data_IF_190220271729
#
_entry.id   IF_190220271729
#
_cell.length_a   1.000
_cell.length_b   1.000
_cell.length_c   1.000
_cell.angle_alpha   90.00
_cell.angle_beta   90.00
_cell.angle_gamma   90.00
#
_symmetry.space_group_name_H-M   'P 1'
#
loop_
_entity.id
_entity.type
_entity.pdbx_description
1 polymer ?
#
# COMPACT_ATOMS: atom_id res chain seq x y z
N UNK A 1 -5.63 17.33 -15.87
CA UNK A 1 -4.41 16.51 -15.95
C UNK A 1 -3.34 16.41 -15.06
N UNK A 2 -3.05 15.90 -13.42
CA UNK A 2 -1.86 16.31 -13.57
C UNK A 2 -0.44 15.48 -14.16
N UNK A 3 0.54 15.94 -14.40
CA UNK A 3 1.42 15.23 -15.49
C UNK A 3 2.00 14.30 -14.27
N UNK A 4 2.01 13.82 -13.16
CA UNK A 4 2.62 13.12 -12.35
C UNK A 4 1.71 12.16 -11.59
N UNK A 5 0.38 12.29 -12.41
CA UNK A 5 -0.44 11.45 -11.29
C UNK A 5 -1.41 10.07 -12.71
N UNK A 6 -1.41 9.39 -12.29
CA UNK A 6 -1.57 8.26 -12.96
C UNK A 6 -2.52 7.26 -12.27
N UNK A 7 -4.24 7.71 -12.28
CA UNK A 7 -5.25 6.59 -11.20
C UNK A 7 -5.66 5.66 -12.36
N UNK A 8 -5.47 4.74 -11.86
CA UNK A 8 -5.79 3.34 -12.51
C UNK A 8 -6.29 2.35 -11.10
N UNK A 9 -7.92 1.90 -11.61
CA UNK A 9 -8.14 1.08 -10.28
C UNK A 9 -7.24 -0.29 -9.83
N UNK A 10 -6.67 -0.89 -10.67
CA UNK A 10 -5.76 -2.22 -10.99
C UNK A 10 -5.00 -2.02 -12.07
N UNK A 11 -3.40 -2.31 -11.25
CA UNK A 11 -2.20 -2.04 -11.66
C UNK A 11 -1.65 -3.47 -11.45
N UNK A 12 -0.66 -3.53 -12.99
CA UNK A 12 -0.01 -4.93 -12.15
C UNK A 12 1.75 -4.69 -11.19
N UNK A 13 1.09 -4.88 -9.98
CA UNK A 13 2.12 -4.61 -9.31
C UNK A 13 3.08 -5.02 -9.27
N UNK A 14 3.48 -6.40 -9.83
CA UNK A 14 5.16 -7.09 -9.65
C UNK A 14 5.79 -6.20 -10.58
N UNK A 15 5.10 -5.95 -12.39
CA UNK A 15 5.95 -5.38 -13.35
C UNK A 15 6.24 -3.91 -13.08
N UNK A 16 5.72 -3.53 -11.74
CA UNK A 16 5.79 -2.17 -11.04
C UNK A 16 6.69 -2.28 -10.42
N UNK A 17 7.21 -3.07 -9.36
CA UNK A 17 8.02 -3.17 -8.37
C UNK A 17 9.43 -3.95 -8.98
N UNK A 18 9.61 -4.14 -10.72
CA UNK A 18 10.64 -4.53 -11.18
C UNK A 18 11.09 -3.31 -11.92
N UNK A 19 10.54 -2.46 -11.86
CA UNK A 19 11.13 -1.11 -12.28
C UNK A 19 12.27 -0.35 -11.67
N UNK A 20 13.34 0.13 -12.06
CA UNK A 20 14.36 0.64 -11.82
C UNK A 20 14.27 2.03 -11.47
N UNK A 21 12.98 2.54 -11.89
CA UNK A 21 12.81 3.90 -12.03
C UNK A 21 11.93 3.94 -9.95
N UNK A 22 11.70 3.15 -9.76
CA UNK A 22 10.44 3.10 -8.56
C UNK A 22 11.40 3.54 -7.61
N UNK A 23 11.26 4.62 -6.44
CA UNK A 23 11.62 5.07 -5.78
C UNK A 23 11.28 5.04 -4.19
N UNK A 24 9.93 4.11 -4.02
CA UNK A 24 9.27 4.02 -2.89
C UNK A 24 7.54 3.51 -2.86
N UNK A 25 7.25 2.88 -2.19
CA UNK A 25 5.99 2.06 -2.41
C UNK A 25 5.28 2.38 -1.13
N UNK A 26 4.17 3.00 -0.73
CA UNK A 26 3.16 3.25 -0.27
C UNK A 26 1.92 1.96 -0.03
N UNK A 27 1.93 1.81 1.17
CA UNK A 27 1.03 0.48 1.43
C UNK A 27 0.64 0.15 2.33
N UNK A 28 -0.91 0.18 2.73
CA UNK A 28 -1.55 -0.51 4.20
C UNK A 28 -1.22 -1.57 4.51
N UNK A 29 0.03 -2.04 4.02
CA UNK A 29 0.86 -3.25 4.76
C UNK A 29 0.20 -4.43 5.37
N UNK A 30 -0.32 -4.89 4.00
CA UNK A 30 -1.12 -5.99 3.37
C UNK A 30 0.57 -7.22 3.56
N UNK A 31 0.42 -7.95 3.97
CA UNK A 31 1.66 -9.56 3.82
C UNK A 31 2.13 -9.42 2.79
N UNK A 32 1.12 -9.52 1.64
CA UNK A 32 1.83 -9.60 -0.06
C UNK A 32 2.33 -8.85 -0.27
N UNK A 33 1.58 -7.40 0.37
CA UNK A 33 2.54 -6.36 -0.43
C UNK A 33 4.15 -5.96 -0.14
N UNK A 34 4.23 -6.25 1.87
CA UNK A 34 5.58 -6.30 2.26
C UNK A 34 6.42 -7.32 1.55
N UNK A 35 5.96 -8.15 1.70
CA UNK A 35 6.74 -9.52 0.62
C UNK A 35 7.61 -9.38 -0.17
N UNK A 36 6.49 -8.98 -0.98
CA UNK A 36 6.96 -8.08 -2.21
C UNK A 36 8.11 -7.38 -3.02
N UNK A 37 7.27 -6.06 -2.11
CA UNK A 37 8.08 -4.92 -1.82
C UNK A 37 9.80 -5.42 -1.32
N UNK A 38 9.85 -6.01 -0.55
CA UNK A 38 11.29 -6.73 0.10
C UNK A 38 11.71 -7.65 -0.27
N UNK A 39 11.20 -8.41 -0.91
CA UNK A 39 11.75 -8.99 -2.66
C UNK A 39 12.75 -8.27 -3.74
N UNK A 40 11.72 -7.53 -3.93
CA UNK A 40 12.54 -6.01 -5.00
C UNK A 40 13.67 -5.07 -3.83
N UNK A 41 13.77 -5.35 -2.68
CA UNK A 41 14.02 -4.08 -2.25
C UNK A 41 14.07 -2.72 -1.91
N UNK A 42 12.35 -2.53 -1.91
CA UNK A 42 11.52 -1.07 -2.53
C UNK A 42 11.32 -0.62 -1.10
N UNK A 43 11.95 0.65 -0.93
CA UNK A 43 11.83 0.97 0.68
C UNK A 43 9.93 1.32 0.61
N UNK A 44 9.52 1.17 2.19
CA UNK A 44 8.12 0.80 2.24
C UNK A 44 7.98 2.15 3.05
N UNK A 45 6.51 2.73 2.89
CA UNK A 45 5.83 3.52 4.01
C UNK A 45 4.20 3.00 4.48
N UNK A 46 4.31 2.67 5.50
CA UNK A 46 3.00 1.95 5.83
C UNK A 46 2.08 3.23 6.23
N UNK A 47 0.68 2.92 5.67
CA UNK A 47 -0.70 3.59 6.05
C UNK A 47 -1.38 2.75 6.84
N UNK A 48 -1.29 1.68 7.80
CA UNK A 48 -2.75 1.23 8.15
C UNK A 48 -3.71 1.84 8.79
N UNK A 49 -4.55 0.99 8.70
CA UNK A 49 -6.29 1.78 9.60
C UNK A 49 -5.83 1.78 10.94
N UNK A 50 -5.54 2.84 10.81
CA UNK A 50 -5.44 2.70 12.84
C UNK A 50 -7.40 2.82 12.87
N UNK A 51 -7.86 1.89 13.53
CA UNK A 51 -9.35 1.99 13.80
C UNK A 51 -9.57 2.47 15.11
N UNK A 52 -9.49 4.17 15.13
CA UNK A 52 -9.82 4.13 16.65
C UNK A 52 -11.11 3.69 17.11
N UNK A 53 -10.43 3.34 18.07
CA UNK A 53 -11.80 2.56 18.85
C UNK A 53 -12.52 4.13 19.78
N UNK A 54 -13.30 5.11 18.94
CA UNK A 54 -14.55 5.81 20.37
C UNK A 54 -15.53 4.47 20.62
N UNK A 55 -14.76 4.68 22.21
CA UNK A 55 -15.20 3.97 23.12
C UNK A 55 -17.23 4.65 22.78
N UNK A 56 -17.54 3.92 22.62
CA UNK A 56 -19.29 2.98 22.98
C UNK A 56 -20.15 2.13 22.71
N UNK A 57 -19.67 0.99 22.92
CA UNK A 57 -21.02 -0.07 23.24
C UNK A 57 -21.84 -0.32 22.05
N UNK A 58 -21.58 -0.67 21.04
CA UNK A 58 -22.66 -1.52 20.38
C UNK A 58 -22.08 -2.07 19.27
N UNK A 59 -22.13 -3.18 19.09
CA UNK A 59 -22.61 -4.36 19.10
C UNK A 59 -22.25 -6.05 19.45
N UNK A 60 -22.68 -6.71 20.48
CA UNK A 60 -22.56 -8.34 20.23
C UNK A 60 -23.20 -9.08 19.13
N UNK A 61 -22.95 -9.20 17.72
CA UNK A 61 -23.56 -10.24 17.35
C UNK A 61 -22.03 -11.27 16.54
#
# INVERSE_FOLDING_TARGET
KLPNLHLEQWLPQIDIFAQKKLLGFVTHSGTNSITEATYFGIPLVSIEHIRLLNNSITTPI
#
